data_IF_084162935773
#
_entry.id   IF_084162935773
#
_cell.length_a   1.000
_cell.length_b   1.000
_cell.length_c   1.000
_cell.angle_alpha   90.00
_cell.angle_beta   90.00
_cell.angle_gamma   90.00
#
_symmetry.space_group_name_H-M   'P 1'
#
loop_
_entity.id
_entity.type
_entity.pdbx_description
1 polymer ?
#
# COMPACT_ATOMS: atom_id res chain seq x y z
N UNK A 1 -19.60 17.00 -19.43
CA UNK A 1 -19.18 15.43 -19.85
C UNK A 1 -19.70 14.62 -20.32
N UNK A 2 -20.29 13.41 -20.80
CA UNK A 2 -20.75 12.41 -21.13
C UNK A 2 -19.95 11.64 -19.90
N UNK A 3 -20.97 11.09 -18.99
CA UNK A 3 -20.31 9.93 -17.88
C UNK A 3 -19.72 8.48 -18.87
N UNK A 4 -19.43 8.58 -19.72
CA UNK A 4 -18.82 7.43 -20.95
C UNK A 4 -17.25 7.97 -20.98
N UNK A 5 -16.60 9.46 -20.36
CA UNK A 5 -15.79 9.54 -20.53
C UNK A 5 -14.84 9.56 -19.15
N UNK A 6 -15.37 9.86 -18.06
CA UNK A 6 -14.91 10.00 -16.93
C UNK A 6 -15.09 7.95 -16.33
N UNK A 7 -15.88 7.30 -17.20
CA UNK A 7 -15.50 6.09 -16.62
C UNK A 7 -14.54 5.46 -17.27
N UNK A 8 -13.53 6.11 -18.51
CA UNK A 8 -12.40 5.09 -18.87
C UNK A 8 -11.11 5.82 -17.68
N UNK A 9 -10.86 6.97 -16.94
CA UNK A 9 -10.38 7.40 -15.58
C UNK A 9 -10.12 5.90 -14.89
N UNK A 10 -11.27 5.14 -14.52
CA UNK A 10 -11.01 4.05 -13.62
C UNK A 10 -11.01 2.72 -14.40
N UNK A 11 -10.67 2.81 -15.74
CA UNK A 11 -10.19 1.65 -16.21
C UNK A 11 -8.89 1.41 -16.21
N UNK A 12 -8.39 0.08 -15.88
CA UNK A 12 -7.51 -0.88 -15.79
C UNK A 12 -6.61 -0.33 -16.50
N UNK A 13 -6.58 -0.38 -17.92
CA UNK A 13 -4.81 0.07 -18.70
C UNK A 13 -5.06 1.56 -18.71
N UNK A 14 -6.20 2.22 -18.22
CA UNK A 14 -5.92 3.92 -17.76
C UNK A 14 -5.16 3.98 -16.71
N UNK A 15 -5.70 3.42 -15.67
CA UNK A 15 -4.36 3.43 -14.44
C UNK A 15 -3.33 2.97 -14.83
N UNK A 16 -2.77 1.39 -15.10
CA UNK A 16 -1.48 1.19 -15.51
C UNK A 16 -0.60 1.79 -16.00
N UNK A 17 -1.42 2.80 -17.49
CA UNK A 17 -0.89 3.23 -18.05
C UNK A 17 -0.40 4.84 -17.48
N UNK A 18 -0.76 5.52 -16.36
CA UNK A 18 -0.68 6.92 -16.43
C UNK A 18 -0.66 7.06 -14.19
N UNK A 19 -0.45 6.16 -13.67
CA UNK A 19 -0.22 6.07 -12.42
C UNK A 19 1.67 5.23 -12.04
N UNK A 20 2.49 6.28 -12.29
CA UNK A 20 3.68 5.43 -12.07
C UNK A 20 4.00 4.62 -10.60
N UNK A 21 2.99 5.60 -9.62
CA UNK A 21 3.38 5.30 -7.99
C UNK A 21 2.49 5.09 -7.31
N UNK A 22 2.40 3.52 -6.99
CA UNK A 22 1.40 2.96 -5.92
C UNK A 22 0.35 2.62 -6.85
N UNK A 23 -0.06 2.54 -8.28
CA UNK A 23 -0.72 1.89 -9.13
C UNK A 23 -1.30 0.88 -8.88
N UNK A 24 -1.12 -0.55 -7.84
CA UNK A 24 -1.13 -1.43 -7.44
C UNK A 24 -2.61 -0.77 -6.18
N UNK A 25 -2.71 0.01 -5.82
CA UNK A 25 -4.00 0.28 -4.87
C UNK A 25 -5.25 0.91 -5.24
N UNK A 26 -5.07 1.56 -6.41
CA UNK A 26 -6.28 2.13 -7.19
C UNK A 26 -6.72 0.92 -8.13
N UNK A 27 -6.24 0.19 -8.79
CA UNK A 27 -6.10 -1.33 -9.22
C UNK A 27 -6.48 -2.75 -8.40
N UNK A 28 -5.91 -2.43 -7.28
CA UNK A 28 -7.20 -3.50 -6.34
C UNK A 28 -8.11 -3.03 -6.18
N UNK A 29 -8.37 -2.05 -5.87
CA UNK A 29 -9.75 -1.26 -5.94
C UNK A 29 -11.14 -1.93 -7.42
N UNK A 30 -10.36 -1.33 -8.43
CA UNK A 30 -10.94 -1.35 -9.84
C UNK A 30 -11.52 -3.05 -9.74
N UNK A 31 -10.06 -3.66 -9.60
CA UNK A 31 -10.01 -5.21 -10.05
C UNK A 31 -10.93 -6.29 -9.05
N UNK A 32 -11.44 -5.21 -7.67
CA UNK A 32 -12.30 -6.10 -6.73
C UNK A 32 -11.71 -7.12 -5.64
N UNK A 33 -10.12 -6.82 -5.94
CA UNK A 33 -9.92 -7.77 -4.75
C UNK A 33 -9.91 -6.71 -3.54
N UNK A 34 -9.63 -5.60 -3.32
CA UNK A 34 -9.70 -4.86 -1.61
C UNK A 34 -10.99 -3.67 -2.07
N UNK A 35 -11.72 -3.55 -1.05
CA UNK A 35 -12.37 -2.74 -0.79
C UNK A 35 -12.08 -0.75 -0.73
N UNK A 36 -13.21 0.02 -1.41
CA UNK A 36 -12.54 0.99 -1.54
C UNK A 36 -13.90 1.82 -2.73
N UNK A 37 -13.66 2.75 -2.68
CA UNK A 37 -14.68 3.82 -3.31
C UNK A 37 -14.26 4.67 -4.71
N UNK A 38 -15.09 4.67 -5.54
CA UNK A 38 -14.71 5.32 -7.04
C UNK A 38 -15.74 6.21 -7.13
N UNK A 39 -15.32 7.30 -7.12
CA UNK A 39 -16.03 8.77 -7.20
C UNK A 39 -15.78 9.41 -8.36
N UNK A 40 -16.98 9.93 -9.09
CA UNK A 40 -16.30 10.77 -10.70
C UNK A 40 -16.82 11.82 -9.89
N UNK A 41 -16.16 13.01 -10.33
CA UNK A 41 -16.03 14.44 -10.12
C UNK A 41 -16.64 15.03 -11.35
N UNK A 42 -16.00 16.44 -11.45
CA UNK A 42 -16.01 17.10 -12.94
C UNK A 42 -15.40 16.66 -14.05
N UNK A 43 -14.17 16.74 -13.91
CA UNK A 43 -12.89 16.50 -15.18
C UNK A 43 -12.50 15.04 -14.57
N UNK A 44 -11.88 14.37 -13.44
CA UNK A 44 -11.60 13.65 -13.29
C UNK A 44 -12.22 12.30 -12.05
N UNK A 45 -11.61 11.37 -12.01
CA UNK A 45 -12.60 10.56 -10.94
C UNK A 45 -10.89 10.19 -9.62
N UNK A 46 -12.17 10.14 -8.51
CA UNK A 46 -11.23 9.26 -7.22
C UNK A 46 -11.71 8.33 -7.06
N UNK A 47 -10.22 7.52 -6.66
CA UNK A 47 -10.17 5.79 -6.44
C UNK A 47 -9.95 6.19 -5.13
N UNK A 48 -10.58 5.82 -4.14
CA UNK A 48 -10.10 5.43 -2.61
C UNK A 48 -10.26 4.33 -1.74
N UNK A 49 -8.68 3.82 -1.87
CA UNK A 49 -8.76 2.07 -1.35
C UNK A 49 -8.96 2.54 0.88
N UNK A 50 -9.46 1.40 0.69
CA UNK A 50 -9.81 1.13 2.11
C UNK A 50 -9.04 1.69 3.39
N UNK A 51 -7.67 1.62 2.77
CA UNK A 51 -6.87 1.80 3.63
C UNK A 51 -6.31 3.46 3.88
N UNK A 52 -7.51 4.43 2.88
CA UNK A 52 -6.90 5.68 3.15
C UNK A 52 -6.34 6.33 2.30
N UNK A 53 -5.79 5.62 1.34
CA UNK A 53 -4.93 6.18 0.11
C UNK A 53 -5.59 6.12 -1.17
N UNK A 54 -5.78 7.51 -1.90
CA UNK A 54 -6.91 7.80 -2.65
C UNK A 54 -5.45 8.62 -4.15
N UNK A 55 -6.01 8.15 -5.02
CA UNK A 55 -5.50 8.20 -6.09
C UNK A 55 -6.91 9.15 -7.46
N UNK A 56 -6.23 10.20 -7.55
CA UNK A 56 -6.93 11.11 -8.91
C UNK A 56 -6.69 10.92 -10.27
N UNK A 57 -7.39 10.13 -11.04
CA UNK A 57 -7.30 10.11 -12.33
C UNK A 57 -7.71 11.33 -13.46
N UNK A 58 -7.01 11.39 -14.18
CA UNK A 58 -7.88 12.42 -15.22
C UNK A 58 -7.16 13.95 -14.99
N UNK A 59 -7.60 14.86 -15.35
CA UNK A 59 -7.43 16.33 -15.48
C UNK A 59 -8.58 17.28 -14.87
N UNK A 60 -8.10 17.11 -13.32
CA UNK A 60 -8.63 18.19 -12.30
C UNK A 60 -8.71 19.33 -12.83
N UNK A 61 -10.16 20.34 -12.39
CA UNK A 61 -10.89 21.12 -12.22
C UNK A 61 -10.90 21.80 -10.72
N UNK A 62 -10.42 23.31 -10.64
CA UNK A 62 -10.44 23.70 -9.60
C UNK A 62 -11.73 23.04 -8.61
N UNK A 63 -12.96 22.99 -9.34
CA UNK A 63 -14.25 22.52 -8.44
C UNK A 63 -14.03 20.58 -7.82
N UNK A 64 -13.12 19.93 -8.67
CA UNK A 64 -12.31 18.54 -8.42
C UNK A 64 -11.80 19.12 -7.32
N UNK A 65 -10.74 20.27 -7.23
CA UNK A 65 -10.00 19.83 -5.95
C UNK A 65 -10.85 20.63 -4.98
N UNK A 66 -11.49 21.61 -4.95
CA UNK A 66 -12.65 22.07 -3.82
C UNK A 66 -13.36 20.75 -3.31
N UNK A 67 -13.47 20.16 -4.56
CA UNK A 67 -14.49 18.77 -3.75
C UNK A 67 -14.32 17.43 -3.14
N UNK A 68 -12.65 16.98 -3.61
CA UNK A 68 -11.48 16.36 -2.94
C UNK A 68 -11.26 16.71 -1.65
N UNK A 69 -10.74 18.42 -1.46
CA UNK A 69 -10.69 19.04 0.40
C UNK A 69 -11.74 18.92 0.84
N UNK A 70 -12.77 19.14 0.39
CA UNK A 70 -13.87 18.60 1.09
C UNK A 70 -14.48 17.42 2.01
N UNK A 71 -13.94 16.44 1.06
CA UNK A 71 -14.20 15.22 1.26
C UNK A 71 -12.45 14.64 2.36
N UNK A 72 -11.76 15.08 2.31
CA UNK A 72 -10.83 14.87 3.38
C UNK A 72 -11.18 15.97 4.54
N UNK A 73 -11.51 16.91 4.51
CA UNK A 73 -12.37 17.57 5.76
C UNK A 73 -13.31 16.33 6.25
N UNK A 74 -13.97 15.53 6.16
CA UNK A 74 -15.34 14.95 6.22
C UNK A 74 -14.39 13.91 6.36
N UNK A 75 -14.02 13.10 5.94
CA UNK A 75 -13.17 11.63 6.48
C UNK A 75 -12.79 11.81 7.59
N UNK A 76 -11.50 13.59 8.01
CA UNK A 76 -10.82 13.11 9.00
C UNK A 76 -12.00 13.91 10.46
N UNK A 77 -13.30 14.43 9.90
CA UNK A 77 -14.04 14.25 11.15
C UNK A 77 -14.82 12.69 11.51
N UNK A 78 -15.24 12.09 10.70
CA UNK A 78 -15.34 10.56 10.47
C UNK A 78 -14.24 10.06 10.94
N UNK A 79 -13.04 10.65 11.75
CA UNK A 79 -12.22 9.47 12.12
C UNK A 79 -11.50 8.36 11.26
N UNK A 80 -12.13 9.05 9.73
CA UNK A 80 -11.72 7.90 8.21
C UNK A 80 -9.89 9.02 8.32
N UNK A 81 -9.68 8.21 6.82
CA UNK A 81 -7.77 8.95 6.99
C UNK A 81 -8.04 8.92 5.02
N UNK A 82 -8.02 9.95 4.17
CA UNK A 82 -7.85 10.31 3.13
C UNK A 82 -6.83 10.46 2.71
N UNK A 83 -5.72 10.28 1.75
CA UNK A 83 -4.47 10.47 2.19
C UNK A 83 -3.96 10.48 0.26
N UNK A 84 -4.40 11.35 -0.25
CA UNK A 84 -3.91 11.82 -1.70
C UNK A 84 -2.92 11.44 -2.22
N UNK A 85 -2.55 10.56 -3.13
CA UNK A 85 -1.41 10.70 -3.69
C UNK A 85 -0.97 11.08 -5.33
N UNK A 86 -0.38 12.12 -5.02
CA UNK A 86 -0.16 12.77 -6.62
C UNK A 86 1.67 12.88 -7.17
N UNK A 87 1.47 12.44 -8.05
CA UNK A 87 2.81 12.75 -8.99
C UNK A 87 3.39 14.57 -9.42
N UNK A 88 2.04 14.98 -10.02
CA UNK A 88 1.80 16.35 -9.91
C UNK A 88 1.78 17.31 -9.31
N UNK A 89 2.98 18.06 -9.80
CA UNK A 89 2.95 19.88 -8.46
C UNK A 89 2.06 20.53 -8.56
N UNK A 90 1.48 20.35 -9.79
CA UNK A 90 0.25 21.73 -9.72
C UNK A 90 -0.61 21.13 -8.38
N UNK A 91 -1.06 20.07 -8.44
CA UNK A 91 -2.15 19.43 -7.71
C UNK A 91 -1.80 19.57 -6.21
N UNK A 92 -0.32 18.97 -5.60
CA UNK A 92 0.02 19.21 -4.77
C UNK A 92 0.33 21.20 -4.08
N UNK A 93 0.46 22.12 -5.19
CA UNK A 93 0.47 23.63 -5.13
C UNK A 93 -0.85 23.94 -4.38
N UNK A 94 -2.13 23.35 -5.33
CA UNK A 94 -3.52 23.65 -5.25
C UNK A 94 -4.07 23.68 -3.49
N UNK A 95 -3.29 21.95 -3.59
CA UNK A 95 -3.46 21.41 -1.90
C UNK A 95 -3.03 22.65 -0.37
N UNK A 96 -1.85 22.61 -0.94
CA UNK A 96 -0.94 23.51 0.12
C UNK A 96 -1.35 24.55 -0.05
N UNK A 97 -1.50 25.57 -1.15
CA UNK A 97 -2.36 26.82 -0.44
C UNK A 97 -4.13 26.90 0.42
N UNK A 98 -4.31 25.56 0.13
CA UNK A 98 -5.35 25.17 1.00
C UNK A 98 -5.04 24.88 3.21
N UNK A 99 -3.69 24.70 3.16
CA UNK A 99 -3.55 24.85 4.50
C UNK A 99 -3.43 22.84 4.51
N UNK A 100 -3.08 22.03 3.44
CA UNK A 100 -2.66 20.74 3.54
C UNK A 100 -1.32 19.90 3.89
N UNK A 101 -1.30 19.30 4.68
CA UNK A 101 0.11 18.69 4.25
C UNK A 101 0.99 17.76 3.42
N UNK A 102 2.13 18.26 2.95
CA UNK A 102 2.45 17.65 1.79
C UNK A 102 3.83 17.05 2.55
N UNK A 103 3.56 15.50 2.18
CA UNK A 103 4.53 14.46 2.85
C UNK A 103 5.06 14.36 1.37
N UNK A 104 6.34 13.36 1.39
CA UNK A 104 6.66 12.74 0.08
C UNK A 104 6.99 11.54 0.91
N UNK A 105 6.82 10.31 -0.06
CA UNK A 105 7.05 8.89 0.03
C UNK A 105 7.66 7.93 -1.40
N UNK A 106 8.53 7.16 -1.33
CA UNK A 106 9.27 6.08 -2.06
C UNK A 106 8.37 5.13 -2.47
N UNK A 107 8.93 4.62 -3.84
CA UNK A 107 8.22 3.59 -4.17
C UNK A 107 9.48 2.48 -4.76
N UNK A 108 9.19 1.30 -4.33
CA UNK A 108 10.18 0.18 -5.00
C UNK A 108 10.06 -0.75 -5.84
N UNK A 109 10.38 -1.50 -6.67
CA UNK A 109 10.04 -3.14 -7.02
C UNK A 109 11.18 -3.85 -6.86
N UNK A 110 10.98 -4.92 -6.84
CA UNK A 110 11.35 -6.03 -6.71
C UNK A 110 12.43 -6.12 -8.04
N UNK A 111 13.63 -6.04 -7.31
CA UNK A 111 15.10 -6.11 -8.56
C UNK A 111 15.90 -7.54 -9.09
N UNK A 112 15.16 -8.57 -8.03
CA UNK A 112 16.09 -10.14 -7.68
C UNK A 112 15.00 -11.03 -8.89
N UNK A 113 15.49 -12.55 -9.28
CA UNK A 113 14.67 -13.10 -9.79
C UNK A 113 14.39 -13.87 -8.43
N UNK A 114 15.28 -13.97 -7.41
CA UNK A 114 14.26 -14.75 -6.11
C UNK A 114 14.46 -13.74 -4.94
N UNK A 115 14.29 -14.28 -3.67
CA UNK A 115 14.70 -13.58 -2.68
C UNK A 115 15.40 -14.32 -2.51
N UNK A 116 16.22 -13.23 -1.29
CA UNK A 116 17.35 -14.12 -0.41
C UNK A 116 16.96 -15.34 0.68
N UNK A 117 17.83 -16.10 1.01
CA UNK A 117 17.31 -17.58 2.32
C UNK A 117 18.12 -16.42 3.58
N UNK A 118 16.98 -16.38 4.29
CA UNK A 118 17.84 -15.62 5.50
C UNK A 118 17.43 -16.94 7.00
N UNK A 119 18.58 -17.25 6.93
CA UNK A 119 18.88 -17.87 8.69
C UNK A 119 18.19 -17.49 9.81
N UNK A 120 17.44 -17.98 10.21
CA UNK A 120 17.00 -17.28 11.75
C UNK A 120 17.69 -17.82 12.67
N UNK A 121 17.37 -17.05 14.08
CA UNK A 121 18.03 -17.44 15.32
C UNK A 121 17.21 -18.53 15.70
N UNK A 122 18.27 -19.17 16.00
CA UNK A 122 17.42 -20.58 17.30
C UNK A 122 16.01 -20.01 18.44
N UNK A 123 14.79 -21.00 18.00
CA UNK A 123 13.52 -20.39 18.42
C UNK A 123 12.59 -19.34 18.34
N UNK A 124 12.96 -19.24 16.50
CA UNK A 124 12.14 -18.59 15.57
C UNK A 124 11.84 -19.55 14.67
N UNK A 125 10.47 -19.12 13.93
CA UNK A 125 9.60 -20.35 12.54
C UNK A 125 9.29 -19.71 12.10
N UNK A 126 9.09 -19.52 10.28
CA UNK A 126 8.03 -18.35 9.73
C UNK A 126 7.17 -19.37 9.49
N UNK A 127 6.38 -18.96 9.77
CA UNK A 127 4.88 -19.52 9.64
C UNK A 127 3.50 -18.75 8.55
N UNK A 128 2.77 -19.43 7.85
CA UNK A 128 1.87 -18.26 7.18
C UNK A 128 0.69 -17.47 8.26
N UNK A 129 0.57 -16.66 7.78
CA UNK A 129 -0.95 -15.97 8.20
C UNK A 129 -2.23 -16.52 8.09
N UNK A 130 -2.67 -17.40 9.32
CA UNK A 130 -3.58 -18.05 9.19
C UNK A 130 -4.51 -17.86 10.15
N UNK A 131 -6.03 -17.83 9.87
CA UNK A 131 -6.90 -18.02 10.95
C UNK A 131 -6.22 -17.91 12.48
N UNK A 132 -5.56 -18.44 12.46
CA UNK A 132 -4.85 -18.57 13.89
C UNK A 132 -3.82 -17.60 14.63
N UNK A 133 -3.23 -17.46 13.10
CA UNK A 133 -1.93 -16.56 13.30
C UNK A 133 -2.85 -14.72 13.33
N UNK A 134 -3.76 -14.63 12.62
CA UNK A 134 -3.95 -13.37 12.51
C UNK A 134 -4.82 -12.72 13.37
N UNK A 135 -5.18 -12.92 14.12
CA UNK A 135 -5.86 -12.39 15.54
C UNK A 135 -4.53 -11.80 16.64
N UNK A 136 -3.59 -12.38 16.02
CA UNK A 136 -2.08 -12.43 17.20
C UNK A 136 -1.11 -11.36 17.24
N UNK A 137 -1.70 -11.00 15.56
CA UNK A 137 -0.95 -9.80 15.61
C UNK A 137 -1.15 -8.77 15.99
N UNK A 138 -0.07 -7.84 16.67
CA UNK A 138 -0.44 -6.54 17.79
C UNK A 138 0.54 -5.21 17.19
N UNK A 139 0.17 -4.32 15.99
CA UNK A 139 0.62 -3.68 15.51
C UNK A 139 0.19 -2.70 15.34
N UNK A 140 0.53 -1.85 14.13
CA UNK A 140 -0.20 -0.80 13.25
C UNK A 140 -0.24 -1.24 11.99
N UNK A 141 0.61 -1.96 11.66
CA UNK A 141 1.11 -2.23 10.17
C UNK A 141 1.02 -3.86 9.80
N UNK A 142 -0.27 -4.37 9.92
CA UNK A 142 -1.00 -5.66 9.75
C UNK A 142 -2.19 -6.02 8.65
N UNK A 143 -2.56 -6.98 8.43
CA UNK A 143 -3.82 -7.21 7.42
C UNK A 143 -4.58 -5.90 7.19
N UNK A 144 -5.50 -6.06 8.84
CA UNK A 144 -6.68 -4.83 9.60
C UNK A 144 -6.44 -3.49 8.84
N UNK A 145 -5.06 -3.31 8.06
CA UNK A 145 -4.60 -1.80 7.57
C UNK A 145 -4.99 -1.45 6.26
N UNK A 146 -5.02 -2.13 5.57
CA UNK A 146 -5.63 -1.98 4.08
C UNK A 146 -6.68 -3.43 3.95
N UNK A 147 -7.36 -4.38 4.59
CA UNK A 147 -8.42 -4.96 4.32
C UNK A 147 -9.18 -5.00 5.41
N UNK A 148 -10.76 -4.96 4.43
CA UNK A 148 -11.80 -4.48 5.48
C UNK A 148 -12.01 -5.99 6.39
N UNK A 149 -11.89 -6.99 5.95
CA UNK A 149 -11.96 -8.06 6.94
C UNK A 149 -10.88 -9.34 6.86
N UNK A 150 -11.01 -10.06 8.13
CA UNK A 150 -10.09 -11.35 8.15
C UNK A 150 -9.93 -12.30 6.91
N UNK A 151 -11.62 -12.21 6.50
CA UNK A 151 -12.18 -13.33 5.47
C UNK A 151 -11.43 -12.40 4.37
N UNK A 152 -11.53 -11.17 3.36
CA UNK A 152 -11.20 -10.60 2.83
C UNK A 152 -9.75 -11.19 2.16
N UNK A 153 -8.87 -10.82 3.10
CA UNK A 153 -7.19 -10.86 3.58
C UNK A 153 -7.35 -12.65 3.23
N UNK A 154 -8.02 -13.53 4.10
CA UNK A 154 -7.51 -14.84 4.12
C UNK A 154 -7.86 -15.53 2.67
N UNK A 155 -8.93 -14.90 2.13
CA UNK A 155 -9.59 -15.44 0.48
C UNK A 155 -8.53 -14.98 -0.80
N UNK A 156 -7.65 -13.30 -0.44
CA UNK A 156 -7.61 -12.97 -1.33
C UNK A 156 -5.74 -12.49 -1.58
N UNK A 157 -5.57 -12.06 -0.21
CA UNK A 157 -4.18 -12.27 0.14
C UNK A 157 -3.29 -12.81 0.58
N UNK A 158 -1.92 -12.78 1.03
CA UNK A 158 -0.72 -13.50 1.95
C UNK A 158 -0.42 -12.64 2.91
N UNK A 159 0.52 -13.70 3.78
CA UNK A 159 1.13 -13.44 4.80
C UNK A 159 1.86 -14.30 5.65
N UNK A 160 3.10 -14.20 5.72
CA UNK A 160 4.07 -14.67 6.86
C UNK A 160 4.00 -13.93 8.26
N UNK A 161 4.02 -15.14 9.00
CA UNK A 161 5.02 -14.48 10.34
C UNK A 161 6.53 -15.22 10.65
N UNK A 162 7.28 -14.50 11.70
CA UNK A 162 8.36 -14.65 12.00
C UNK A 162 7.43 -15.31 13.61
N UNK A 163 7.24 -16.84 14.07
CA UNK A 163 7.19 -16.27 15.52
C UNK A 163 8.44 -16.94 16.45
N UNK A 164 8.46 -16.68 17.81
CA UNK A 164 9.07 -17.20 19.07
C UNK A 164 8.08 -18.03 19.73
N UNK A 165 8.42 -19.32 19.73
CA UNK A 165 6.67 -19.90 20.10
C UNK A 165 5.96 -19.81 20.01
N UNK A 166 4.96 -19.03 20.78
CA UNK A 166 3.76 -18.48 20.01
C UNK A 166 3.50 -17.54 20.07
N UNK A 167 4.23 -16.32 20.22
CA UNK A 167 4.49 -15.09 19.98
C UNK A 167 4.67 -14.88 18.57
N UNK A 168 4.27 -13.72 17.76
CA UNK A 168 4.51 -13.32 17.08
C UNK A 168 5.56 -12.25 16.58
N UNK A 169 6.48 -12.15 16.32
CA UNK A 169 7.92 -11.56 16.30
C UNK A 169 8.30 -10.45 15.00
N UNK A 170 8.05 -11.10 14.06
CA UNK A 170 7.50 -10.25 12.72
C UNK A 170 6.70 -10.35 11.88
N UNK A 171 6.20 -9.80 11.10
CA UNK A 171 5.22 -10.31 9.71
C UNK A 171 5.08 -9.13 8.95
N UNK A 172 5.02 -9.82 7.82
CA UNK A 172 4.80 -9.56 6.24
C UNK A 172 3.92 -9.60 4.99
N UNK A 173 2.87 -9.24 4.77
CA UNK A 173 1.66 -9.29 4.26
C UNK A 173 1.50 -8.53 3.26
N UNK A 174 0.75 -9.42 1.75
CA UNK A 174 0.24 -8.38 1.01
C UNK A 174 -1.04 -7.14 1.30
N UNK A 175 -0.05 -5.64 1.16
CA UNK A 175 -0.79 -4.44 1.60
C UNK A 175 -1.76 -4.38 0.67
N UNK A 176 -1.41 -4.23 -0.69
CA UNK A 176 -2.27 -4.18 -1.79
C UNK A 176 -2.12 -5.50 -2.79
N UNK A 177 -3.01 -5.83 -3.31
CA UNK A 177 -3.09 -6.94 -4.48
C UNK A 177 -3.68 -6.33 -6.21
N UNK A 178 -3.14 -6.36 -7.17
CA UNK A 178 -3.64 -6.19 -8.23
C UNK A 178 -3.40 -7.50 -8.92
N UNK A 179 -4.10 -7.75 -10.16
CA UNK A 179 -3.67 -8.79 -11.30
C UNK A 179 -1.80 -8.79 -11.38
N UNK A 180 -1.22 -8.01 -11.62
CA UNK A 180 0.11 -7.76 -11.62
C UNK A 180 1.20 -7.66 -10.45
N UNK A 181 0.71 -6.95 -9.76
CA UNK A 181 1.09 -6.52 -8.33
C UNK A 181 0.69 -7.02 -6.67
N UNK A 182 2.05 -7.09 -6.22
CA UNK A 182 1.63 -7.11 -4.82
C UNK A 182 2.36 -6.52 -3.98
N UNK A 183 1.55 -5.19 -2.89
CA UNK A 183 2.23 -4.59 -2.24
C UNK A 183 2.85 -5.15 -0.80
N UNK A 184 3.60 -4.98 -0.29
CA UNK A 184 4.66 -5.61 0.49
C UNK A 184 4.60 -4.77 2.31
N UNK A 185 3.72 -4.98 2.74
CA UNK A 185 3.69 -4.10 4.10
C UNK A 185 4.36 -5.23 4.99
N UNK A 186 5.22 -4.68 6.29
CA UNK A 186 6.23 -5.35 6.84
C UNK A 186 6.30 -4.47 8.29
N UNK A 187 5.94 -5.12 9.68
CA UNK A 187 6.44 -5.16 11.11
C UNK A 187 6.77 -6.09 11.39
N UNK A 188 7.79 -5.53 12.51
CA UNK A 188 8.59 -6.42 13.48
C UNK A 188 8.20 -5.49 15.47
N UNK A 189 7.87 -6.30 16.08
CA UNK A 189 7.39 -6.29 17.14
C UNK A 189 8.52 -5.41 18.12
N UNK A 190 8.51 -4.76 18.88
CA UNK A 190 9.65 -4.14 19.57
C UNK A 190 10.77 -4.69 20.02
N UNK A 191 10.20 -5.72 20.70
CA UNK A 191 11.34 -6.50 21.70
C UNK A 191 11.74 -7.29 20.79
N UNK A 192 11.54 -7.22 19.61
CA UNK A 192 12.43 -8.05 18.24
C UNK A 192 12.95 -7.49 17.18
N UNK A 193 13.16 -6.41 17.56
CA UNK A 193 13.71 -5.22 16.34
C UNK A 193 15.41 -6.00 16.53
N UNK A 194 15.84 -5.39 15.29
CA UNK A 194 17.40 -5.69 15.14
C UNK A 194 18.62 -6.90 14.99
N UNK A 195 17.26 -7.91 14.63
CA UNK A 195 17.44 -9.42 14.84
C UNK A 195 17.42 -9.89 13.05
N UNK A 196 16.97 -9.09 12.65
CA UNK A 196 16.44 -9.30 10.67
C UNK A 196 15.65 -10.44 10.53
N UNK A 197 14.38 -10.11 11.52
CA UNK A 197 13.41 -10.66 11.12
C UNK A 197 12.46 -10.31 10.13
N UNK A 198 12.57 -9.06 10.20
CA UNK A 198 11.55 -8.44 8.75
C UNK A 198 12.19 -9.06 7.75
N UNK A 199 13.70 -8.81 7.53
CA UNK A 199 13.92 -9.60 6.39
C UNK A 199 14.16 -10.95 5.55
N UNK A 200 14.10 -11.61 6.87
CA UNK A 200 13.39 -12.96 6.57
C UNK A 200 11.92 -13.32 6.00
N UNK A 201 11.31 -12.72 6.96
CA UNK A 201 9.60 -13.06 6.84
C UNK A 201 9.66 -11.96 5.36
N UNK A 202 9.53 -10.94 4.79
CA UNK A 202 9.63 -10.26 3.70
C UNK A 202 9.96 -11.39 2.83
N UNK A 203 11.37 -11.55 2.59
CA UNK A 203 11.77 -12.32 1.40
C UNK A 203 10.74 -14.06 1.51
N UNK A 204 10.75 -14.33 2.79
CA UNK A 204 9.09 -15.81 2.52
C UNK A 204 7.84 -15.23 1.88
N UNK A 205 7.60 -13.81 1.86
CA UNK A 205 6.43 -13.34 0.90
C UNK A 205 6.65 -13.04 -0.10
N UNK A 206 8.04 -12.54 -0.62
CA UNK A 206 8.63 -12.19 -2.10
C UNK A 206 8.80 -13.37 -2.70
N UNK A 207 9.13 -14.11 -1.94
CA UNK A 207 8.99 -15.92 -2.83
C UNK A 207 7.86 -16.29 -3.11
N UNK A 208 6.73 -15.87 -2.39
CA UNK A 208 5.76 -16.50 -2.56
C UNK A 208 4.90 -15.93 -4.00
N UNK A 209 4.95 -14.12 -3.59
CA UNK A 209 4.13 -13.41 -5.10
C UNK A 209 4.81 -13.80 -6.16
N UNK A 210 6.51 -14.20 -6.13
CA UNK A 210 7.00 -13.94 -7.20
C UNK A 210 6.56 -15.67 -7.93
N UNK A 211 6.37 -16.80 -7.25
CA UNK A 211 5.40 -17.76 -7.36
C UNK A 211 4.41 -17.57 -7.80
N UNK A 212 3.57 -16.54 -7.95
CA UNK A 212 1.98 -16.62 -8.38
C UNK A 212 2.16 -15.60 -9.73
N UNK A 213 3.32 -15.20 -10.20
CA UNK A 213 3.98 -14.49 -11.43
C UNK A 213 3.47 -12.97 -10.85
N UNK A 214 3.33 -12.65 -9.73
CA UNK A 214 3.02 -10.97 -9.66
C UNK A 214 4.56 -10.37 -9.64
N UNK A 215 4.31 -9.49 -9.21
CA UNK A 215 5.73 -8.53 -9.12
C UNK A 215 5.44 -7.84 -7.43
N UNK A 216 6.45 -8.22 -7.23
CA UNK A 216 6.65 -7.45 -5.62
C UNK A 216 6.89 -5.95 -5.74
N UNK A 217 6.40 -5.15 -4.93
CA UNK A 217 6.41 -3.56 -4.87
C UNK A 217 6.06 -3.55 -3.61
N UNK A 218 7.21 -2.13 -3.44
CA UNK A 218 6.90 -1.57 -1.67
C UNK A 218 6.75 -0.16 -2.08
N UNK A 219 6.34 0.46 -1.11
CA UNK A 219 5.91 1.60 -0.51
C UNK A 219 6.27 2.00 0.61
N UNK A 220 7.19 3.26 1.72
CA UNK A 220 6.92 4.35 2.24
C UNK A 220 7.63 5.66 2.46
N UNK A 221 7.08 5.96 3.51
CA UNK A 221 6.92 7.45 3.69
C UNK A 221 9.17 7.76 3.42
N UNK A 222 9.28 8.86 3.00
CA UNK A 222 10.85 9.45 2.80
C UNK A 222 11.50 9.20 3.97
N UNK A 223 10.77 9.58 5.43
CA UNK A 223 11.83 9.93 6.26
C UNK A 223 11.65 8.22 7.13
N UNK A 224 11.02 7.32 6.89
CA UNK A 224 11.00 5.83 7.40
C UNK A 224 12.38 5.13 6.89
N UNK A 225 13.46 6.14 7.35
CA UNK A 225 14.96 5.20 7.01
C UNK A 225 15.16 3.71 6.90
N UNK A 226 14.13 3.33 8.39
CA UNK A 226 14.46 1.67 8.90
C UNK A 226 13.43 0.90 7.62
N UNK A 227 12.41 1.56 6.84
CA UNK A 227 12.07 0.69 6.70
C UNK A 227 12.44 0.89 4.85
N UNK A 228 12.87 1.75 4.31
CA UNK A 228 13.92 2.18 3.01
C UNK A 228 14.92 1.12 3.13
N UNK A 229 15.89 0.91 4.22
CA UNK A 229 17.02 -0.31 4.44
C UNK A 229 16.36 -1.55 4.54
N UNK A 230 15.47 -1.65 5.17
CA UNK A 230 15.09 -3.38 4.66
C UNK A 230 14.19 -4.00 3.28
N UNK A 231 13.75 -2.77 2.28
CA UNK A 231 13.21 -3.28 1.44
C UNK A 231 14.70 -2.86 0.48
N UNK A 232 15.58 -2.30 0.18
CA UNK A 232 17.06 -2.36 -0.24
C UNK A 232 17.57 -3.54 0.17
N UNK A 233 17.81 -3.86 1.57
CA UNK A 233 18.61 -5.08 1.88
C UNK A 233 17.46 -6.60 1.68
N UNK A 234 16.13 -6.13 1.42
CA UNK A 234 15.84 -7.11 0.76
C UNK A 234 15.89 -7.59 -0.66
N UNK A 235 16.27 -6.81 -1.76
CA UNK A 235 16.18 -7.01 -2.97
C UNK A 235 15.47 -5.94 -3.92
N UNK A 236 14.72 -4.96 -3.41
CA UNK A 236 14.17 -4.08 -3.81
C UNK A 236 14.75 -2.91 -4.15
N UNK A 237 14.43 -1.94 -4.89
CA UNK A 237 15.38 -0.79 -5.61
C UNK A 237 14.24 0.37 -5.63
N UNK A 238 14.09 1.35 -5.68
CA UNK A 238 13.55 2.72 -5.43
C UNK A 238 13.38 2.40 -7.22
N UNK A 239 12.17 2.73 -7.83
CA UNK A 239 11.76 3.31 -8.97
C UNK A 239 11.27 4.68 -9.42
N UNK A 240 10.60 5.52 -7.97
CA UNK A 240 10.14 6.56 -8.00
C UNK A 240 10.05 7.64 -6.75
N UNK A 241 9.09 8.11 -7.20
CA UNK A 241 8.50 8.69 -5.36
C UNK A 241 7.64 9.50 -5.99
N UNK A 242 6.36 10.46 -5.19
CA UNK A 242 5.53 11.06 -5.15
C UNK A 242 5.16 11.71 -3.80
N UNK A 243 4.47 13.40 -4.18
CA UNK A 243 3.75 13.31 -3.00
C UNK A 243 2.53 12.78 -2.11
N UNK A 244 2.47 12.91 -1.32
CA UNK A 244 0.63 12.53 -0.50
C UNK A 244 0.42 13.77 0.28
N UNK A 245 -0.83 14.24 -0.08
CA UNK A 245 -1.49 15.43 0.74
C UNK A 245 -2.58 14.71 1.93
N UNK A 246 -2.98 15.75 2.77
CA UNK A 246 -3.70 14.99 4.04
C UNK A 246 -4.03 16.54 5.09
N UNK A 247 -5.13 16.27 5.42
CA UNK A 247 -5.57 17.36 6.29
C UNK A 247 -4.95 17.23 7.49
#
# INVERSE_FOLDING_TARGET
MNNIELSKFSDIKYISDNVCCGAVYPLSVVQGFQQGSITELDNSVLVWHFCGFAFLLGEPSDKDINSIFAMMQQAKADGKRLVLFSENQSITEAFSKLGDVIEKRYFYQFAQQKANEVVLPDGFAVKPIDSQILPLLDGRIKPSFSWDSDESFLGNGVGFCVMHGQIPAAWAFSAAVSDDETDIGVETAEQYRGKGLASAVVNKTVQYVLSTGKKPVWACHSENTASQKTAEKTGFVKTGECFTVRT
#
